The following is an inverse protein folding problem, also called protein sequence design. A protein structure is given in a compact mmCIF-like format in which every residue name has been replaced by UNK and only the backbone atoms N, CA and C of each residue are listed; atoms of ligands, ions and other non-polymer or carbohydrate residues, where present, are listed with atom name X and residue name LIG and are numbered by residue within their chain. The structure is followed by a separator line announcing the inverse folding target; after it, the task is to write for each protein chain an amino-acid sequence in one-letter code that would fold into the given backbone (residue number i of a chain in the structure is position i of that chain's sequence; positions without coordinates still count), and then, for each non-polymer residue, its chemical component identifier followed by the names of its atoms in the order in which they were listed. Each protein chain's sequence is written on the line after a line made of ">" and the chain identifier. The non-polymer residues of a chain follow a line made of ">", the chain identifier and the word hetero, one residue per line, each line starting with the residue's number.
data_IF_448902078100
#
_entry.id   IF_448902078100
#
_cell.length_a   1.000
_cell.length_b   1.000
_cell.length_c   1.000
_cell.angle_alpha   90.00
_cell.angle_beta   90.00
_cell.angle_gamma   90.00
#
_symmetry.space_group_name_H-M   'P 1'
#
loop_
_entity.id
_entity.type
_entity.pdbx_description
1 polymer ?
#
# COMPACT_ATOMS: atom_id res chain seq x y z
N UNK A 1 19.84 -8.09 23.43
CA UNK A 1 20.89 -7.73 24.63
C UNK A 1 22.27 -7.29 24.38
N UNK A 2 22.76 -7.59 22.86
CA UNK A 2 24.34 -7.38 22.96
C UNK A 2 24.18 -6.29 22.16
N UNK A 3 23.40 -5.66 21.67
CA UNK A 3 23.13 -4.34 20.75
C UNK A 3 23.87 -4.22 19.31
N UNK A 4 24.16 -4.74 19.14
CA UNK A 4 25.33 -4.54 17.70
C UNK A 4 24.41 -4.19 17.10
N UNK A 5 25.15 -3.03 16.09
CA UNK A 5 24.51 -2.59 14.51
C UNK A 5 24.63 -3.74 13.66
N UNK A 6 23.61 -3.27 12.53
CA UNK A 6 23.30 -3.67 11.42
C UNK A 6 23.35 -3.31 10.08
N UNK A 7 23.91 -3.70 9.15
CA UNK A 7 24.17 -3.04 8.08
C UNK A 7 22.77 -3.04 7.22
N UNK A 8 22.12 -1.63 6.28
CA UNK A 8 21.17 -1.75 6.04
C UNK A 8 20.82 -2.78 4.67
N UNK A 9 21.53 -4.03 4.47
CA UNK A 9 21.59 -4.86 3.72
C UNK A 9 20.47 -5.75 4.72
N UNK A 10 21.45 -6.21 5.60
CA UNK A 10 21.03 -7.18 6.75
C UNK A 10 19.67 -6.54 7.12
N UNK A 11 18.91 -5.42 7.41
CA UNK A 11 17.81 -5.03 7.77
C UNK A 11 16.73 -5.24 6.70
N UNK A 12 17.01 -5.45 5.26
CA UNK A 12 16.12 -5.52 4.38
C UNK A 12 15.57 -7.25 4.43
N UNK A 13 17.18 -7.72 4.31
CA UNK A 13 17.10 -9.65 4.56
C UNK A 13 16.29 -10.15 5.68
N UNK A 14 16.29 -9.32 6.91
CA UNK A 14 15.76 -9.55 7.91
C UNK A 14 13.88 -9.14 7.93
N UNK A 15 13.99 -8.41 7.07
CA UNK A 15 12.28 -7.93 6.75
C UNK A 15 12.20 -6.98 7.99
N UNK A 16 13.44 -5.73 8.58
CA UNK A 16 12.97 -5.03 9.13
C UNK A 16 12.73 -3.64 8.25
N UNK A 17 12.93 -3.16 6.97
CA UNK A 17 13.11 -2.35 6.43
C UNK A 17 12.91 -3.25 4.69
N UNK A 18 12.00 -2.44 3.84
CA UNK A 18 11.59 -2.61 2.96
C UNK A 18 12.40 -3.07 1.64
N UNK A 19 13.52 -2.62 1.84
CA UNK A 19 14.80 -1.86 0.31
C UNK A 19 15.74 -1.29 0.89
N UNK A 20 17.47 -1.59 0.46
CA UNK A 20 18.13 -0.78 0.64
C UNK A 20 18.81 -0.46 -0.98
N UNK A 21 19.11 0.87 -1.06
CA UNK A 21 19.93 1.18 -2.35
C UNK A 21 20.97 2.27 -2.08
N UNK A 22 21.51 2.25 -3.19
CA UNK A 22 22.66 3.18 -2.94
C UNK A 22 22.56 4.83 -2.42
N UNK A 23 23.64 5.24 -1.47
CA UNK A 23 23.23 6.23 -0.61
C UNK A 23 22.54 7.95 -2.17
N UNK A 24 23.50 7.88 -2.64
CA UNK A 24 22.76 8.64 -4.27
C UNK A 24 21.35 8.63 -4.60
N UNK A 25 21.07 6.89 -4.34
CA UNK A 25 19.47 6.85 -4.93
C UNK A 25 18.17 7.19 -4.33
N UNK A 26 18.54 7.48 -2.55
CA UNK A 26 17.67 7.21 -1.76
C UNK A 26 16.85 7.85 -1.88
N UNK A 27 16.83 9.38 -2.19
CA UNK A 27 16.17 10.37 -1.84
C UNK A 27 15.45 10.11 -3.50
N UNK A 28 15.97 9.81 -5.07
CA UNK A 28 15.14 9.57 -6.21
C UNK A 28 14.45 8.24 -6.15
N UNK A 29 14.46 7.27 -5.42
CA UNK A 29 13.76 6.40 -5.07
C UNK A 29 12.72 6.28 -4.48
N UNK A 30 12.81 7.20 -3.16
CA UNK A 30 11.78 7.69 -2.51
C UNK A 30 10.80 8.08 -3.13
N UNK A 31 11.14 9.45 -3.70
CA UNK A 31 10.43 10.21 -4.45
C UNK A 31 9.37 9.35 -5.47
N UNK A 32 10.55 8.41 -6.11
CA UNK A 32 9.62 7.62 -7.47
C UNK A 32 8.68 6.94 -6.66
N UNK A 33 8.54 6.56 -5.64
CA UNK A 33 8.08 5.33 -4.52
C UNK A 33 6.37 6.13 -4.52
N UNK A 34 6.94 7.85 -3.85
CA UNK A 34 5.73 8.92 -3.31
C UNK A 34 4.80 9.22 -4.67
N UNK A 35 5.66 9.26 -5.75
CA UNK A 35 4.74 9.54 -7.25
C UNK A 35 3.69 8.24 -7.58
N UNK A 36 4.42 7.05 -7.66
CA UNK A 36 3.27 6.31 -7.73
C UNK A 36 2.35 6.07 -7.10
N UNK A 37 2.79 5.73 -5.57
CA UNK A 37 1.56 5.81 -4.48
C UNK A 37 0.78 6.82 -4.82
N UNK A 38 1.11 8.51 -5.25
CA UNK A 38 -0.03 9.11 -5.69
C UNK A 38 -0.54 9.08 -6.66
N UNK A 39 -0.41 8.59 -7.53
CA UNK A 39 -1.24 7.99 -8.90
C UNK A 39 -1.82 7.27 -8.58
N UNK A 40 -2.19 5.73 -8.00
CA UNK A 40 -2.77 4.74 -7.28
C UNK A 40 -4.22 5.90 -6.56
N UNK A 41 -5.23 4.76 -6.79
CA UNK A 41 -6.12 4.83 -5.89
C UNK A 41 -6.32 5.17 -4.92
N UNK A 42 -5.81 6.62 -4.06
CA UNK A 42 -5.39 7.00 -2.41
C UNK A 42 -6.13 6.61 -1.76
N UNK A 43 -7.78 6.38 -2.03
CA UNK A 43 -8.91 6.32 -1.42
C UNK A 43 -8.72 4.93 -0.69
N UNK A 44 -8.69 3.54 -2.04
CA UNK A 44 -8.15 2.28 -1.94
C UNK A 44 -7.05 1.85 -0.83
N UNK A 45 -5.94 2.41 -1.30
CA UNK A 45 -4.99 2.26 -0.25
C UNK A 45 -5.09 2.65 0.60
N UNK A 46 -5.88 3.87 1.70
CA UNK A 46 -5.88 4.18 2.61
C UNK A 46 -6.66 2.62 3.02
N UNK A 47 -7.60 2.60 3.11
CA UNK A 47 -8.74 1.37 3.24
C UNK A 47 -8.14 -0.37 3.24
N UNK A 48 -7.07 -0.15 2.38
CA UNK A 48 -6.03 -1.57 2.55
C UNK A 48 -4.83 -1.43 3.69
N UNK A 49 -4.61 0.11 4.17
CA UNK A 49 -3.53 0.34 5.23
C UNK A 49 -4.20 0.16 6.67
N UNK A 50 -5.74 0.48 6.50
CA UNK A 50 -6.45 0.41 7.47
C UNK A 50 -6.91 -1.16 8.10
N UNK A 51 -7.11 -1.54 6.85
CA UNK A 51 -7.06 -3.49 7.28
C UNK A 51 -6.05 -3.84 7.78
N UNK A 52 -4.95 -3.70 7.18
CA UNK A 52 -3.69 -4.31 7.56
C UNK A 52 -3.02 -3.46 9.02
N UNK A 53 -3.69 -2.62 9.17
CA UNK A 53 -3.24 -2.40 11.02
C UNK A 53 -3.94 -3.07 11.87
N UNK A 54 -5.29 -3.10 11.64
CA UNK A 54 -6.24 -4.22 12.32
C UNK A 54 -5.91 -5.96 12.85
N UNK A 55 -5.34 -6.08 11.57
CA UNK A 55 -5.36 -7.33 11.71
C UNK A 55 -4.36 -7.83 12.92
N UNK A 56 -3.55 -7.31 13.29
CA UNK A 56 -2.65 -7.93 14.28
C UNK A 56 -3.26 -8.26 15.64
N UNK A 57 -4.97 -7.55 16.13
CA UNK A 57 -5.32 -7.47 16.85
C UNK A 57 -6.64 -7.89 17.11
N UNK A 58 -7.09 -7.96 15.29
CA UNK A 58 -8.47 -8.61 14.95
C UNK A 58 -8.37 -10.24 15.11
N UNK A 59 -9.25 -11.10 15.18
CA UNK A 59 -9.41 -12.83 14.87
C UNK A 59 -9.64 -12.98 13.34
N UNK A 60 -9.67 -13.76 13.01
CA UNK A 60 -9.64 -14.09 11.22
C UNK A 60 -11.29 -13.82 10.87
N UNK A 61 -12.25 -14.36 11.58
CA UNK A 61 -13.89 -13.89 11.53
C UNK A 61 -13.74 -11.89 11.56
N UNK A 62 -13.50 -11.56 12.87
CA UNK A 62 -13.56 -9.98 12.68
C UNK A 62 -12.97 -8.97 11.38
N UNK A 63 -11.96 -9.81 11.67
CA UNK A 63 -11.26 -9.34 9.83
C UNK A 63 -11.88 -9.45 8.90
N UNK A 64 -12.30 -10.41 8.20
CA UNK A 64 -12.80 -10.87 7.18
C UNK A 64 -14.08 -10.10 7.45
N UNK A 65 -15.25 -9.75 8.55
CA UNK A 65 -16.08 -9.05 8.57
C UNK A 65 -15.66 -7.44 7.93
N UNK A 66 -14.53 -6.60 8.94
CA UNK A 66 -13.81 -5.11 8.68
C UNK A 66 -13.82 -5.48 7.16
N UNK A 67 -12.50 -6.42 6.25
CA UNK A 67 -12.54 -6.44 4.73
C UNK A 67 -13.73 -6.26 3.86
N UNK A 68 -14.98 -7.08 4.60
CA UNK A 68 -15.69 -7.27 3.58
C UNK A 68 -16.31 -5.82 3.83
N UNK A 69 -16.72 -4.53 4.79
CA UNK A 69 -17.16 -3.46 4.82
C UNK A 69 -16.38 -2.87 4.11
N UNK A 70 -15.03 -2.91 4.44
CA UNK A 70 -13.80 -2.02 3.85
C UNK A 70 -14.20 -1.72 2.24
N UNK A 71 -14.41 -3.29 2.00
CA UNK A 71 -14.40 -3.28 0.32
C UNK A 71 -15.99 -2.94 -0.35
N UNK A 72 -17.07 -3.02 0.13
CA UNK A 72 -18.10 -2.61 -0.28
C UNK A 72 -17.95 -0.69 0.05
N UNK A 73 -16.82 -0.57 1.05
CA UNK A 73 -17.36 1.36 0.43
C UNK A 73 -16.05 1.26 -0.38
N UNK A 74 -15.18 1.12 -0.82
CA UNK A 74 -14.09 0.72 -2.26
C UNK A 74 -14.90 0.62 -3.51
N UNK A 75 -16.03 -0.64 -3.30
CA UNK A 75 -16.51 -0.40 -4.42
C UNK A 75 -17.74 0.87 -5.07
N UNK A 76 -17.78 1.60 -3.87
CA UNK A 76 -18.76 2.70 -4.38
C UNK A 76 -17.89 4.08 -4.78
N UNK A 77 -16.37 3.78 -4.63
CA UNK A 77 -15.98 5.25 -5.27
C UNK A 77 -15.85 5.75 -6.38
N UNK A 78 -15.02 7.03 -6.92
CA UNK A 78 -15.25 6.79 -8.24
C UNK A 78 -14.17 6.04 -8.38
N UNK A 79 -13.00 6.26 -8.51
CA UNK A 79 -11.65 5.47 -8.41
C UNK A 79 -12.37 4.31 -8.56
N UNK A 80 -13.54 3.14 -8.38
CA UNK A 80 -13.36 1.98 -8.50
C UNK A 80 -14.41 2.02 -9.53
N UNK A 81 -14.90 2.37 -9.91
CA UNK A 81 -15.36 2.15 -11.57
C UNK A 81 -14.64 3.31 -12.42
N UNK A 82 -13.94 3.92 -12.10
CA UNK A 82 -12.70 4.08 -12.87
C UNK A 82 -11.59 3.26 -13.54
N UNK A 83 -11.59 2.65 -12.35
CA UNK A 83 -10.39 1.29 -12.32
C UNK A 83 -11.12 0.37 -13.28
N UNK A 84 -12.28 0.00 -12.95
CA UNK A 84 -13.05 -1.25 -13.85
C UNK A 84 -13.36 -0.36 -15.28
N UNK A 85 -13.89 0.44 -15.15
CA UNK A 85 -13.82 1.12 -17.22
C UNK A 85 -12.54 1.04 -17.68
N UNK A 86 -11.70 1.43 -17.08
CA UNK A 86 -10.32 1.62 -17.87
C UNK A 86 -9.81 0.02 -18.12
N UNK A 87 -10.18 -0.75 -17.16
CA UNK A 87 -9.83 -2.09 -17.71
C UNK A 87 -10.23 -2.99 -18.78
N UNK A 88 -11.74 -2.24 -18.82
CA UNK A 88 -12.21 -2.73 -19.75
C UNK A 88 -11.91 -2.03 -21.38
N UNK A 89 -11.47 -0.98 -20.72
CA UNK A 89 -11.39 -0.59 -22.47
C UNK A 89 -10.05 -0.69 -22.64
N UNK A 90 -8.55 -1.34 -21.69
CA UNK A 90 -7.75 -1.51 -22.05
C UNK A 90 -6.58 -0.17 -22.33
N UNK A 91 -7.29 0.66 -21.07
CA UNK A 91 -6.18 2.00 -20.57
C UNK A 91 -5.77 2.36 -19.71
N UNK A 92 -5.32 3.18 -18.94
CA UNK A 92 -4.70 3.52 -18.28
C UNK A 92 -5.60 4.02 -17.26
N UNK A 93 -5.98 3.76 -15.95
CA UNK A 93 -6.83 4.63 -15.37
C UNK A 93 -5.66 5.56 -14.81
N UNK A 94 -7.34 6.85 -14.32
CA UNK A 94 -6.76 7.77 -14.24
C UNK A 94 -7.53 8.34 -12.72
N UNK A 95 -6.81 7.72 -11.52
CA UNK A 95 -7.35 7.97 -10.21
C UNK A 95 -7.74 9.55 -9.78
N UNK A 96 -8.44 10.00 -8.98
CA UNK A 96 -8.70 11.15 -7.89
C UNK A 96 -8.84 10.42 -6.56
N UNK A 97 -8.95 9.54 -5.76
CA UNK A 97 -8.68 9.66 -4.78
C UNK A 97 -10.25 9.79 -4.01
N UNK A 98 -11.15 9.13 -4.74
CA UNK A 98 -12.45 9.55 -4.17
C UNK A 98 -13.88 8.35 -4.86
#
# INVERSE_FOLDING_TARGET
>A
MLGDSLSAEQAVEWGLIWRCVDDEQLMPEADALCVHFASQPTHGLALIKKALNASWGNTLDQQLDLERDLQREAGRTEDYHEGVTAFMEKREAIFKGK
#
